data_IF_175063393561
#
_entry.id   IF_175063393561
#
_cell.length_a   1.000
_cell.length_b   1.000
_cell.length_c   1.000
_cell.angle_alpha   90.00
_cell.angle_beta   90.00
_cell.angle_gamma   90.00
#
_symmetry.space_group_name_H-M   'P 1'
#
loop_
_entity.id
_entity.type
_entity.pdbx_description
1 polymer ?
#
# COMPACT_ATOMS: atom_id res chain seq x y z
N UNK A 1 -22.05 -20.95 -11.57
CA UNK A 1 -21.26 -21.20 -10.18
C UNK A 1 -21.96 -20.23 -9.25
N UNK A 2 -22.13 -19.86 -8.58
CA UNK A 2 -22.24 -18.41 -7.23
C UNK A 2 -20.67 -17.90 -7.61
N UNK A 3 -21.37 -16.84 -7.33
CA UNK A 3 -20.23 -15.64 -7.53
C UNK A 3 -18.84 -15.93 -6.42
N UNK A 4 -17.95 -15.66 -6.50
CA UNK A 4 -17.25 -15.65 -5.18
C UNK A 4 -17.45 -14.68 -4.31
N UNK A 5 -17.07 -15.40 -2.84
CA UNK A 5 -17.26 -14.57 -1.51
C UNK A 5 -15.45 -13.64 -1.74
N UNK A 6 -15.83 -12.30 -1.48
CA UNK A 6 -14.77 -10.85 -1.12
C UNK A 6 -14.80 -10.69 0.51
N UNK A 7 -14.10 -11.08 1.20
CA UNK A 7 -14.27 -10.39 2.77
C UNK A 7 -13.08 -9.25 2.65
N UNK A 8 -13.62 -7.82 2.71
CA UNK A 8 -12.81 -6.82 3.05
C UNK A 8 -12.55 -6.68 4.46
N UNK A 9 -11.34 -6.48 4.52
CA UNK A 9 -10.24 -6.26 5.90
C UNK A 9 -10.22 -5.15 6.07
N UNK A 10 -11.02 -4.13 7.22
CA UNK A 10 -10.27 -2.98 7.32
C UNK A 10 -10.19 -2.95 8.91
N UNK A 11 -8.78 -2.84 8.93
CA UNK A 11 -8.10 -1.92 9.97
C UNK A 11 -8.29 -0.97 10.48
N UNK A 12 -8.41 -0.45 11.93
CA UNK A 12 -8.95 1.06 12.19
C UNK A 12 -8.67 1.13 13.69
N UNK A 13 -8.28 2.80 13.73
CA UNK A 13 -7.78 2.86 14.93
C UNK A 13 -7.79 4.68 14.99
N UNK A 14 -8.74 4.56 15.71
CA UNK A 14 -8.45 6.64 16.00
C UNK A 14 -8.91 6.78 14.36
N UNK A 15 -10.17 6.10 13.62
CA UNK A 15 -10.33 6.82 12.50
C UNK A 15 -11.62 7.16 12.21
N UNK A 16 -12.50 7.44 13.32
CA UNK A 16 -13.94 7.88 13.30
C UNK A 16 -14.65 8.72 12.24
N UNK A 17 -13.14 10.17 11.86
CA UNK A 17 -13.13 11.06 10.95
C UNK A 17 -13.69 10.75 9.43
N UNK A 18 -12.90 9.49 9.22
CA UNK A 18 -12.91 8.77 7.72
C UNK A 18 -13.66 8.05 7.62
N UNK A 19 -14.00 6.61 8.48
CA UNK A 19 -14.68 5.12 8.37
C UNK A 19 -15.66 5.68 7.60
N UNK A 20 -16.23 6.24 7.94
CA UNK A 20 -17.92 6.23 7.04
C UNK A 20 -17.72 6.59 5.50
N UNK A 21 -17.12 7.51 5.04
CA UNK A 21 -16.49 7.24 3.58
C UNK A 21 -15.65 6.25 3.05
N UNK A 22 -14.79 5.20 3.87
CA UNK A 22 -14.62 4.40 3.38
C UNK A 22 -15.36 2.85 2.93
N UNK A 23 -16.75 3.14 4.36
CA UNK A 23 -17.76 2.08 4.26
C UNK A 23 -19.02 2.17 3.27
N UNK A 24 -19.17 3.96 3.15
CA UNK A 24 -19.78 4.50 1.60
C UNK A 24 -19.32 3.84 0.85
N UNK A 25 -17.81 3.86 0.35
CA UNK A 25 -17.51 3.56 -0.82
C UNK A 25 -17.75 1.71 -1.32
N UNK A 26 -17.12 0.93 -0.28
CA UNK A 26 -17.83 0.05 0.12
C UNK A 26 -18.94 -0.20 -0.34
N UNK A 27 -20.10 -0.03 -0.02
CA UNK A 27 -21.91 0.27 -0.22
C UNK A 27 -22.06 0.30 -1.79
N UNK A 28 -20.90 1.11 -2.49
CA UNK A 28 -21.35 1.17 -3.82
C UNK A 28 -20.87 0.67 -4.71
N UNK A 29 -20.25 -0.38 -4.55
CA UNK A 29 -19.37 -1.41 -4.60
C UNK A 29 -20.69 -2.51 -6.29
N UNK A 30 -20.48 -2.53 -7.34
CA UNK A 30 -21.17 -3.29 -8.38
C UNK A 30 -21.44 -4.83 -7.96
N UNK A 31 -20.40 -5.11 -7.09
CA UNK A 31 -19.72 -6.73 -7.01
C UNK A 31 -20.75 -6.76 -5.75
N UNK A 32 -21.68 -7.36 -5.18
CA UNK A 32 -22.50 -7.37 -4.18
C UNK A 32 -21.96 -8.72 -3.35
N UNK A 33 -21.76 -9.73 -3.53
CA UNK A 33 -21.12 -10.85 -3.20
C UNK A 33 -19.62 -10.76 -2.06
N UNK A 34 -19.73 -9.35 -0.98
CA UNK A 34 -18.59 -9.60 -0.19
C UNK A 34 -19.32 -8.61 1.14
N UNK A 35 -18.31 -9.49 2.25
CA UNK A 35 -18.39 -9.34 3.65
C UNK A 35 -17.43 -7.80 3.96
N UNK A 36 -17.65 -7.96 5.01
CA UNK A 36 -17.21 -6.30 5.74
C UNK A 36 -16.53 -7.16 6.84
N UNK A 37 -15.06 -7.10 7.19
CA UNK A 37 -14.42 -7.19 8.60
C UNK A 37 -13.73 -6.17 9.04
N UNK A 38 -14.42 -5.33 10.50
CA UNK A 38 -13.67 -4.01 10.72
C UNK A 38 -13.04 -4.47 11.51
N UNK A 39 -11.39 -4.27 11.85
CA UNK A 39 -10.55 -4.65 13.13
C UNK A 39 -10.61 -3.42 14.05
N UNK A 40 -11.35 -3.27 14.66
CA UNK A 40 -11.20 -2.06 15.58
C UNK A 40 -9.36 -2.11 16.83
N UNK A 41 -8.76 -1.57 16.53
CA UNK A 41 -7.21 -2.26 16.97
C UNK A 41 -6.90 -1.32 18.52
N UNK A 42 -8.01 -1.05 19.13
CA UNK A 42 -8.22 -0.54 20.48
C UNK A 42 -8.41 0.81 20.71
N UNK A 43 -9.15 1.51 19.23
CA UNK A 43 -9.59 2.78 19.36
C UNK A 43 -10.24 3.38 20.83
N UNK A 44 -9.52 4.80 21.59
CA UNK A 44 -9.32 5.70 22.35
C UNK A 44 -10.63 6.91 22.43
N UNK A 45 -10.55 7.00 21.35
CA UNK A 45 -11.72 7.83 20.78
C UNK A 45 -13.22 8.23 20.82
N UNK A 46 -13.67 8.98 21.42
CA UNK A 46 -15.04 8.38 21.34
C UNK A 46 -16.14 8.08 20.12
N UNK A 47 -15.68 9.36 18.72
CA UNK A 47 -15.92 9.24 17.75
C UNK A 47 -16.17 7.65 17.06
N UNK A 48 -14.60 7.14 16.70
CA UNK A 48 -14.68 5.64 16.35
C UNK A 48 -15.43 4.83 17.32
N UNK A 49 -15.16 4.59 18.68
CA UNK A 49 -16.04 4.18 19.51
C UNK A 49 -17.22 4.25 19.11
N UNK A 50 -18.27 5.38 18.93
CA UNK A 50 -19.56 5.24 18.95
C UNK A 50 -19.75 4.66 17.08
N UNK A 51 -19.28 5.16 16.39
CA UNK A 51 -19.31 4.95 15.16
C UNK A 51 -19.53 3.55 14.95
N UNK A 52 -18.43 2.66 15.00
CA UNK A 52 -17.93 1.68 15.63
C UNK A 52 -18.96 0.47 16.03
N UNK A 53 -19.91 1.13 17.42
CA UNK A 53 -20.90 0.41 18.16
C UNK A 53 -22.16 0.58 17.26
N UNK A 54 -22.61 1.26 16.41
CA UNK A 54 -23.55 1.35 15.84
C UNK A 54 -23.63 0.40 13.97
N UNK A 55 -22.47 0.23 13.55
CA UNK A 55 -22.37 -0.73 12.62
C UNK A 55 -22.74 -1.92 12.66
N UNK A 56 -23.89 -2.51 12.27
CA UNK A 56 -24.56 -4.16 12.15
C UNK A 56 -25.57 -4.16 11.41
N UNK A 57 -24.94 -3.96 9.96
CA UNK A 57 -25.94 -4.29 8.82
C UNK A 57 -25.83 -5.36 8.44
N UNK A 58 -25.76 -6.43 9.06
CA UNK A 58 -25.78 -7.75 8.47
C UNK A 58 -24.93 -8.50 7.32
N UNK A 59 -23.69 -7.43 6.68
CA UNK A 59 -22.40 -7.87 5.92
C UNK A 59 -21.23 -7.29 6.88
N UNK A 60 -21.26 -5.98 7.59
CA UNK A 60 -20.25 -6.09 8.35
C UNK A 60 -20.21 -6.74 9.76
N UNK A 61 -18.97 -6.86 10.02
CA UNK A 61 -19.06 -7.52 11.28
C UNK A 61 -17.35 -6.54 11.88
N UNK A 62 -17.38 -6.10 13.25
CA UNK A 62 -16.78 -5.78 13.77
C UNK A 62 -16.20 -6.35 15.15
N UNK A 63 -14.75 -6.14 14.65
CA UNK A 63 -14.28 -7.23 15.97
C UNK A 63 -13.08 -6.31 16.60
N UNK A 64 -13.24 -6.58 18.14
CA UNK A 64 -11.86 -5.74 18.67
C UNK A 64 -10.75 -6.37 19.21
N UNK A 65 -9.59 -5.95 18.94
CA UNK A 65 -8.46 -6.50 19.34
C UNK A 65 -7.84 -5.26 20.16
N UNK A 66 -6.62 -5.48 20.50
CA UNK A 66 -5.26 -4.28 21.57
C UNK A 66 -4.31 -4.24 21.19
N UNK A 67 -4.05 -3.54 19.87
CA UNK A 67 -2.54 -2.94 19.51
C UNK A 67 -1.98 -3.94 18.87
N UNK A 68 -2.64 -4.47 18.09
CA UNK A 68 -1.99 -5.69 17.11
C UNK A 68 -1.24 -5.17 15.86
N UNK A 69 -1.56 -3.33 15.81
CA UNK A 69 -0.50 -2.88 14.98
C UNK A 69 -1.56 -3.55 13.52
N UNK A 70 -0.81 -2.80 11.75
CA UNK A 70 -2.00 -3.28 10.75
C UNK A 70 -1.20 -4.05 10.25
N UNK A 71 -0.04 -4.64 10.74
CA UNK A 71 0.26 -6.30 9.78
C UNK A 71 -0.75 -7.43 10.69
N UNK A 72 -0.83 -6.97 12.25
CA UNK A 72 -1.75 -8.34 13.17
C UNK A 72 -2.83 -7.89 13.03
N UNK A 73 -3.48 -6.69 12.73
CA UNK A 73 -5.02 -6.14 13.01
C UNK A 73 -5.66 -7.08 11.45
N UNK A 74 -4.72 -6.97 10.62
CA UNK A 74 -4.82 -7.66 9.27
C UNK A 74 -4.76 -8.99 9.30
N UNK A 75 -4.44 -9.93 9.80
CA UNK A 75 -4.06 -11.03 10.31
C UNK A 75 -5.29 -11.45 11.02
N UNK A 76 -5.95 -10.72 11.82
CA UNK A 76 -6.68 -11.31 12.71
C UNK A 76 -7.97 -11.18 12.04
N UNK A 77 -8.28 -9.78 11.23
CA UNK A 77 -9.54 -10.25 10.24
C UNK A 77 -9.67 -11.52 9.16
N UNK A 78 -8.64 -11.33 8.43
CA UNK A 78 -8.18 -12.62 7.68
C UNK A 78 -8.82 -13.92 8.27
N UNK A 79 -8.04 -14.04 9.60
CA UNK A 79 -8.56 -15.56 10.32
C UNK A 79 -9.75 -16.12 10.47
N UNK A 80 -10.90 -14.65 10.61
CA UNK A 80 -12.15 -14.40 10.73
C UNK A 80 -13.03 -14.77 9.23
N UNK A 81 -12.31 -14.11 8.07
CA UNK A 81 -12.62 -13.95 6.61
C UNK A 81 -13.08 -15.36 6.62
N UNK A 82 -14.22 -15.39 5.55
CA UNK A 82 -14.95 -16.46 4.23
C UNK A 82 -14.67 -16.59 3.11
N UNK A 83 -14.31 -15.32 2.99
CA UNK A 83 -14.07 -15.38 1.10
C UNK A 83 -12.79 -15.75 0.65
N UNK A 84 -13.03 -16.12 -0.37
CA UNK A 84 -11.90 -16.80 -1.15
C UNK A 84 -11.04 -15.85 -1.72
N UNK A 85 -11.57 -14.73 -1.76
CA UNK A 85 -10.40 -13.86 -1.98
C UNK A 85 -10.84 -12.30 -0.72
N UNK A 86 -9.38 -11.71 -0.66
CA UNK A 86 -9.53 -10.61 0.60
C UNK A 86 -8.67 -9.61 -0.10
N UNK A 87 -9.40 -8.62 -0.30
CA UNK A 87 -8.77 -7.11 0.05
C UNK A 87 -9.17 -6.04 1.33
N UNK A 88 -7.90 -5.71 1.81
CA UNK A 88 -7.23 -5.26 2.78
C UNK A 88 -7.88 -3.82 2.15
N UNK A 89 -8.80 -2.54 3.12
CA UNK A 89 -8.91 -1.65 2.92
C UNK A 89 -8.75 -0.75 3.91
N UNK A 90 -7.69 0.21 4.28
CA UNK A 90 -7.91 0.85 5.43
C UNK A 90 -8.54 1.88 5.55
N UNK A 91 -9.25 2.36 6.54
CA UNK A 91 -10.14 3.06 7.44
C UNK A 91 -10.18 4.28 7.23
N UNK A 92 -9.41 5.05 6.39
CA UNK A 92 -9.30 6.37 6.19
C UNK A 92 -9.41 6.31 3.98
N UNK A 93 -8.72 5.58 4.08
CA UNK A 93 -9.21 5.13 2.03
C UNK A 93 -10.01 4.86 1.86
N UNK A 94 -10.19 5.02 -0.27
CA UNK A 94 -11.88 5.01 -0.16
C UNK A 94 -11.17 3.89 -2.31
N UNK A 95 -12.60 3.31 -2.56
CA UNK A 95 -12.10 2.25 -3.45
C UNK A 95 -13.52 3.30 -4.82
N UNK A 96 -13.24 3.06 -6.11
CA UNK A 96 -14.55 3.00 -7.36
C UNK A 96 -15.21 2.00 -7.10
N UNK A 97 -16.43 2.27 -7.54
CA UNK A 97 -17.63 1.31 -7.85
C UNK A 97 -17.44 0.00 -8.41
N UNK A 98 -16.37 0.20 -9.32
CA UNK A 98 -16.07 -1.46 -9.86
C UNK A 98 -15.13 -2.14 -9.79
N UNK A 99 -14.05 -1.63 -8.36
CA UNK A 99 -12.79 -2.37 -8.16
C UNK A 99 -12.98 -3.70 -7.94
N UNK A 100 -13.49 -4.29 -6.86
CA UNK A 100 -14.15 -5.60 -6.13
C UNK A 100 -14.92 -6.27 -7.65
N UNK A 101 -15.09 -6.03 -8.67
CA UNK A 101 -15.63 -6.60 -10.13
C UNK A 101 -14.45 -7.26 -10.96
N UNK A 102 -13.88 -6.18 -11.22
CA UNK A 102 -12.82 -5.54 -11.99
C UNK A 102 -11.54 -7.15 -11.18
N UNK A 103 -11.49 -7.03 -10.32
CA UNK A 103 -10.70 -7.52 -9.40
C UNK A 103 -10.54 -8.69 -9.77
N UNK A 104 -12.22 -9.45 -9.25
CA UNK A 104 -12.14 -10.63 -9.57
C UNK A 104 -12.33 -11.39 -10.48
N UNK A 105 -13.18 -10.52 -11.26
CA UNK A 105 -12.67 -11.44 -13.09
C UNK A 105 -11.34 -11.46 -13.31
N UNK A 106 -10.43 -10.40 -12.98
CA UNK A 106 -8.91 -11.10 -12.81
C UNK A 106 -8.87 -12.43 -12.59
N UNK A 107 -8.49 -12.61 -11.22
CA UNK A 107 -8.51 -14.05 -10.43
C UNK A 107 -9.16 -14.72 -11.08
N UNK A 108 -10.27 -14.66 -11.46
CA UNK A 108 -11.27 -15.95 -11.76
C UNK A 108 -10.27 -16.26 -13.50
N UNK A 109 -9.96 -15.34 -13.95
CA UNK A 109 -9.86 -15.61 -15.21
C UNK A 109 -8.44 -16.31 -15.44
N UNK A 110 -7.75 -15.38 -15.13
CA UNK A 110 -5.75 -15.39 -14.86
C UNK A 110 -5.06 -16.15 -13.72
N UNK A 111 -5.28 -17.90 -14.00
CA UNK A 111 -4.40 -18.70 -12.55
C UNK A 111 -3.38 -18.32 -12.18
N UNK A 112 -2.63 -17.51 -12.93
CA UNK A 112 -1.06 -17.21 -12.92
C UNK A 112 -1.26 -16.22 -12.15
N UNK A 113 -1.82 -15.12 -11.90
CA UNK A 113 -2.26 -13.74 -10.97
C UNK A 113 -2.40 -14.09 -9.54
N UNK A 114 -1.65 -13.71 -8.72
CA UNK A 114 -1.96 -13.72 -7.25
C UNK A 114 -2.23 -12.81 -6.76
N UNK A 115 -2.02 -11.42 -7.25
CA UNK A 115 -2.46 -9.96 -6.59
C UNK A 115 -2.58 -9.19 -7.52
N UNK A 116 -4.11 -9.15 -7.40
CA UNK A 116 -4.41 -7.44 -8.20
C UNK A 116 -4.62 -6.45 -7.64
N UNK A 117 -4.06 -5.43 -8.02
CA UNK A 117 -4.01 -4.26 -7.54
C UNK A 117 -4.42 -2.83 -9.03
N UNK A 118 -4.44 -1.63 -8.74
CA UNK A 118 -5.12 -0.63 -9.76
C UNK A 118 -4.22 0.80 -9.99
N UNK A 119 -4.66 1.41 -10.58
CA UNK A 119 -4.01 2.91 -10.50
C UNK A 119 -4.43 3.65 -9.65
N UNK A 120 -4.17 4.88 -8.64
CA UNK A 120 -4.44 5.45 -7.62
C UNK A 120 -4.36 7.14 -7.79
N UNK A 121 -5.25 7.79 -7.07
CA UNK A 121 -5.10 9.16 -6.96
C UNK A 121 -4.96 9.11 -5.49
N UNK A 122 -4.22 10.66 -5.24
CA UNK A 122 -4.32 10.85 -3.67
C UNK A 122 -5.14 11.70 -3.45
N UNK A 123 -5.66 12.59 -2.55
CA UNK A 123 -6.70 13.05 -1.98
C UNK A 123 -6.82 13.33 -0.23
N UNK A 124 -7.15 14.56 0.04
CA UNK A 124 -7.59 15.27 1.24
C UNK A 124 -6.47 15.85 1.30
N UNK A 125 -5.06 16.43 2.40
CA UNK A 125 -4.27 17.28 2.39
C UNK A 125 -3.50 17.89 0.73
N UNK A 126 -3.90 16.96 0.03
CA UNK A 126 -3.20 16.77 -1.39
C UNK A 126 -3.78 16.06 -2.23
N UNK A 127 -3.92 16.66 -3.47
CA UNK A 127 -4.76 15.69 -4.22
C UNK A 127 -3.99 15.55 -5.77
N UNK A 128 -4.39 14.78 -6.50
CA UNK A 128 -3.33 14.33 -7.50
C UNK A 128 -3.21 13.19 -8.24
N UNK A 129 -3.18 12.69 -9.02
CA UNK A 129 -2.50 11.18 -9.54
C UNK A 129 -1.46 11.14 -8.71
N UNK A 130 -1.21 9.48 -7.84
CA UNK A 130 0.00 8.85 -7.35
C UNK A 130 0.87 8.11 -8.79
N UNK A 131 1.31 9.15 -8.52
CA UNK A 131 2.53 8.31 -9.75
C UNK A 131 3.62 7.30 -9.31
N UNK A 132 2.98 5.81 -9.17
CA UNK A 132 3.46 4.89 -9.37
C UNK A 132 4.33 4.10 -10.58
N UNK A 133 5.24 3.43 -10.25
CA UNK A 133 5.72 2.70 -11.78
C UNK A 133 4.64 2.01 -12.07
N UNK A 134 4.91 2.13 -13.56
CA UNK A 134 3.76 0.51 -13.90
C UNK A 134 4.15 -0.83 -13.28
N UNK A 135 4.05 -1.72 -12.99
CA UNK A 135 4.34 -3.11 -12.66
C UNK A 135 5.12 -3.64 -13.13
N UNK A 136 6.61 -4.65 -12.79
CA UNK A 136 7.66 -5.25 -13.39
C UNK A 136 7.57 -5.65 -12.36
N UNK A 137 8.41 -6.96 -12.66
CA UNK A 137 8.79 -7.76 -11.39
C UNK A 137 10.30 -7.35 -11.23
N UNK A 138 11.21 -6.13 -11.80
CA UNK A 138 12.07 -5.41 -11.81
C UNK A 138 11.80 -4.54 -11.00
N UNK A 139 10.96 -3.39 -10.83
CA UNK A 139 10.49 -2.73 -9.94
C UNK A 139 10.18 -3.22 -8.80
N UNK A 140 9.36 -3.91 -8.73
CA UNK A 140 9.23 -4.89 -7.41
C UNK A 140 10.09 -5.37 -6.83
N UNK A 141 11.16 -5.66 -7.07
CA UNK A 141 12.50 -6.73 -6.52
C UNK A 141 13.26 -5.43 -6.03
N UNK A 142 13.23 -3.93 -6.35
CA UNK A 142 13.72 -3.00 -6.17
C UNK A 142 13.15 -2.24 -4.51
N UNK A 143 11.58 -2.02 -4.98
CA UNK A 143 10.67 -1.45 -4.26
C UNK A 143 9.44 -1.73 -3.85
N UNK A 144 8.72 -1.31 -3.06
CA UNK A 144 7.44 -1.33 -2.98
C UNK A 144 6.60 -0.97 -4.07
N UNK A 145 6.52 -1.15 -4.97
CA UNK A 145 5.23 -0.26 -5.64
C UNK A 145 4.08 -0.64 -5.82
N UNK A 146 3.71 -1.71 -5.35
CA UNK A 146 2.03 -2.34 -4.90
C UNK A 146 1.42 -2.15 -3.20
N UNK A 147 0.43 -0.75 -3.72
CA UNK A 147 -0.43 -0.89 -2.21
C UNK A 147 -0.84 -1.89 -1.43
N UNK A 148 -1.53 -1.76 -0.27
CA UNK A 148 -2.01 -2.81 0.55
C UNK A 148 -3.25 -3.05 0.28
N UNK A 149 -3.97 -2.13 -0.44
CA UNK A 149 -5.52 -2.16 -0.71
C UNK A 149 -5.34 -3.15 -2.41
N UNK A 150 -4.95 -4.26 -2.22
CA UNK A 150 -4.86 -5.65 -3.01
C UNK A 150 -5.25 -6.57 -3.41
N UNK A 151 -6.35 -6.85 -3.82
CA UNK A 151 -6.94 -7.98 -4.13
C UNK A 151 -6.18 -9.39 -4.17
N UNK A 152 -6.27 -10.25 -3.10
CA UNK A 152 -4.83 -11.56 -3.33
C UNK A 152 -6.05 -13.01 -2.97
N UNK A 153 -5.37 -14.15 -2.96
CA UNK A 153 -6.00 -15.01 -2.66
C UNK A 153 -6.13 -15.67 -1.02
N UNK A 154 -7.00 -15.63 -0.26
CA UNK A 154 -7.01 -16.49 0.98
C UNK A 154 -6.11 -17.03 1.55
N UNK A 155 -6.29 -18.73 0.37
CA UNK A 155 -5.48 -19.37 0.20
C UNK A 155 -3.71 -19.20 0.37
N UNK A 156 -3.21 -17.86 -0.40
CA UNK A 156 -2.17 -17.37 -0.60
C UNK A 156 -1.52 -17.18 0.63
N UNK A 157 -2.78 -16.39 1.22
CA UNK A 157 -2.10 -15.90 3.05
C UNK A 157 -1.60 -16.73 3.80
N UNK A 158 -2.92 -18.06 4.18
CA UNK A 158 -2.69 -19.12 4.69
C UNK A 158 -1.00 -19.79 4.28
N UNK A 159 -0.89 -19.91 3.05
CA UNK A 159 0.39 -20.82 2.67
C UNK A 159 1.66 -19.86 2.86
N UNK A 160 1.80 -18.74 2.84
CA UNK A 160 2.75 -17.90 2.92
C UNK A 160 2.95 -17.76 5.15
N UNK A 161 2.00 -18.19 5.31
CA UNK A 161 1.68 -17.76 6.99
C UNK A 161 1.22 -16.43 7.52
N UNK A 162 0.55 -15.56 6.49
CA UNK A 162 0.36 -14.21 6.54
C UNK A 162 1.12 -12.90 6.66
N UNK A 163 0.31 -11.80 7.06
CA UNK A 163 1.39 -10.68 7.01
C UNK A 163 2.44 -10.68 8.39
N UNK A 164 3.96 -10.40 7.96
CA UNK A 164 4.90 -11.08 9.10
C UNK A 164 4.66 -9.60 10.23
N UNK A 165 4.39 -9.91 11.67
CA UNK A 165 4.13 -8.77 12.68
C UNK A 165 5.68 -8.24 12.94
N UNK A 166 6.73 -8.87 12.75
CA UNK A 166 8.06 -7.81 13.12
C UNK A 166 7.96 -6.99 11.62
N UNK A 167 7.41 -6.69 10.85
CA UNK A 167 6.92 -5.49 9.75
C UNK A 167 6.36 -4.51 10.60
N UNK A 168 6.56 -4.28 11.69
CA UNK A 168 5.78 -3.04 12.59
C UNK A 168 5.92 -1.77 12.66
N UNK A 169 7.21 -1.52 11.66
CA UNK A 169 7.53 -0.10 11.86
C UNK A 169 7.26 0.44 10.21
N UNK A 170 6.74 -0.65 9.52
CA UNK A 170 6.36 0.02 8.20
C UNK A 170 6.73 -1.46 6.82
N UNK A 171 6.39 -1.08 5.87
CA UNK A 171 6.25 -2.12 4.51
C UNK A 171 5.94 -3.33 5.02
N UNK A 172 5.18 -3.67 5.87
CA UNK A 172 4.35 -4.76 6.20
C UNK A 172 3.62 -5.27 5.05
N UNK A 173 3.17 -4.81 3.52
CA UNK A 173 2.59 -5.31 2.91
C UNK A 173 3.50 -5.28 1.59
N UNK A 174 4.84 -5.17 1.31
CA UNK A 174 5.92 -5.01 0.60
C UNK A 174 6.30 -6.43 1.07
N UNK A 175 6.68 -6.99 2.09
CA UNK A 175 7.21 -8.04 2.74
C UNK A 175 6.56 -9.45 2.44
N UNK A 176 4.58 -9.04 2.34
CA UNK A 176 3.89 -9.78 1.78
C UNK A 176 3.81 -10.42 0.66
N UNK A 177 3.58 -9.05 -0.40
CA UNK A 177 3.71 -9.22 -2.43
C UNK A 177 4.88 -9.77 -2.32
N UNK A 178 6.21 -10.32 -1.75
CA UNK A 178 7.34 -11.10 -1.75
C UNK A 178 7.14 -12.15 -1.44
N UNK A 179 6.40 -12.66 -0.79
CA UNK A 179 5.93 -14.14 -0.49
C UNK A 179 5.37 -14.43 -1.22
N UNK A 180 3.77 -14.02 -1.40
CA UNK A 180 3.23 -14.49 -2.84
C UNK A 180 3.94 -14.59 -3.76
N UNK A 181 4.83 -13.59 -3.97
CA UNK A 181 5.89 -14.15 -5.79
C UNK A 181 6.84 -14.96 -5.47
N UNK A 182 7.07 -15.42 -4.01
CA UNK A 182 7.68 -16.77 -3.67
C UNK A 182 7.31 -18.14 -3.90
N UNK A 183 5.47 -17.86 -4.01
CA UNK A 183 4.96 -18.92 -4.32
C UNK A 183 4.92 -19.02 -6.19
N UNK A 184 5.49 -18.34 -6.55
CA UNK A 184 5.47 -18.84 -8.11
C UNK A 184 4.66 -17.45 -8.64
N UNK A 185 3.33 -17.07 -7.93
CA UNK A 185 2.39 -16.02 -8.35
C UNK A 185 2.65 -15.05 -8.92
N UNK A 186 2.01 -14.11 -10.23
CA UNK A 186 2.33 -12.77 -10.82
C UNK A 186 1.39 -11.70 -9.94
N UNK A 187 1.69 -10.77 -10.26
CA UNK A 187 1.01 -9.60 -9.90
C UNK A 187 0.34 -8.65 -11.30
N UNK A 188 -1.03 -8.21 -10.87
CA UNK A 188 -1.61 -7.45 -12.70
C UNK A 188 -1.98 -6.05 -11.91
N UNK A 189 -1.92 -5.06 -12.83
CA UNK A 189 -2.30 -4.04 -12.32
C UNK A 189 -3.42 -3.35 -13.23
N UNK A 190 -4.72 -3.29 -12.78
CA UNK A 190 -5.89 -2.70 -13.70
C UNK A 190 -5.19 -1.52 -13.94
N UNK A 191 -5.23 -0.82 -15.24
CA UNK A 191 -5.13 0.32 -16.08
C UNK A 191 -5.75 1.19 -15.46
N UNK A 192 -6.52 1.69 -14.77
CA UNK A 192 -8.08 2.27 -14.00
C UNK A 192 -7.46 3.08 -12.77
N UNK A 193 -7.98 4.26 -12.46
CA UNK A 193 -7.64 4.55 -11.17
C UNK A 193 -9.38 4.10 -10.69
N UNK A 194 -8.73 3.16 -9.30
CA UNK A 194 -9.78 2.29 -8.86
C UNK A 194 -9.44 2.43 -7.28
N UNK A 195 -8.29 3.14 -6.85
CA UNK A 195 -7.80 3.45 -5.33
C UNK A 195 -7.51 5.08 -5.36
N UNK A 196 -8.55 5.86 -4.01
CA UNK A 196 -8.00 6.69 -3.64
C UNK A 196 -7.47 6.54 -2.15
N UNK A 197 -6.20 6.98 -2.12
CA UNK A 197 -5.18 7.60 -0.89
C UNK A 197 -5.41 8.50 -0.17
N UNK A 198 -5.93 8.72 1.26
CA UNK A 198 -6.00 9.67 2.01
C UNK A 198 -4.68 10.42 2.15
N UNK A 199 -4.29 11.34 1.96
CA UNK A 199 -3.35 12.34 2.89
C UNK A 199 -3.61 12.89 3.63
N UNK A 200 -3.04 12.33 5.03
CA UNK A 200 -2.89 13.16 6.37
C UNK A 200 -2.32 14.20 6.97
N UNK A 201 -2.54 14.86 7.57
CA UNK A 201 -1.51 15.95 8.06
C UNK A 201 -0.32 15.01 9.18
N UNK A 202 -0.70 14.10 9.35
CA UNK A 202 -0.13 13.13 10.58
C UNK A 202 -0.31 11.75 9.65
N UNK A 203 0.83 11.49 8.96
CA UNK A 203 0.26 9.56 9.05
C UNK A 203 1.89 8.85 9.27
N UNK A 204 1.51 7.57 9.36
CA UNK A 204 2.46 6.61 9.62
C UNK A 204 3.27 6.61 8.35
N UNK A 205 3.27 7.11 7.20
CA UNK A 205 4.12 6.36 6.45
C UNK A 205 5.23 7.79 5.90
N UNK A 206 4.49 8.89 6.29
CA UNK A 206 5.82 10.14 6.32
C UNK A 206 6.93 9.92 7.96
N UNK A 207 6.27 9.41 9.03
CA UNK A 207 6.91 9.77 10.20
C UNK A 207 8.23 8.66 9.73
N UNK A 208 8.30 6.95 8.97
CA UNK A 208 9.32 6.31 8.65
C UNK A 208 10.29 6.63 7.83
N UNK A 209 9.51 7.53 6.64
CA UNK A 209 10.62 7.90 5.25
C UNK A 209 11.36 9.58 6.17
N UNK A 210 11.30 9.95 7.31
CA UNK A 210 12.43 10.82 7.45
C UNK A 210 13.71 10.30 7.97
N UNK A 211 13.79 9.35 8.41
CA UNK A 211 15.03 8.38 8.85
C UNK A 211 15.78 7.40 7.84
N UNK A 212 16.77 7.85 7.12
CA UNK A 212 17.55 6.73 6.34
C UNK A 212 17.86 5.66 7.23
N UNK A 213 18.39 5.57 8.49
CA UNK A 213 18.58 4.23 9.06
C UNK A 213 17.45 3.85 9.36
N UNK A 214 16.08 4.22 9.60
CA UNK A 214 15.37 3.16 9.89
C UNK A 214 14.85 2.69 8.26
N UNK A 215 14.33 3.78 7.44
CA UNK A 215 14.35 2.53 6.41
C UNK A 215 15.67 1.51 6.02
N UNK A 216 16.80 1.77 5.91
CA UNK A 216 17.58 1.00 5.78
C UNK A 216 17.26 -0.14 6.56
N UNK A 217 17.16 -0.52 8.05
CA UNK A 217 16.61 -1.26 9.09
C UNK A 217 15.53 -2.32 8.19
N UNK A 218 14.54 -1.45 8.14
CA UNK A 218 13.47 -2.37 7.15
C UNK A 218 13.46 -3.06 5.99
N UNK A 219 14.47 -2.47 5.42
CA UNK A 219 14.99 -3.15 4.09
C UNK A 219 16.17 -4.47 4.21
N UNK A 220 16.27 -4.22 5.30
CA UNK A 220 17.55 -5.32 5.98
C UNK A 220 16.42 -6.53 6.40
N UNK A 221 15.49 -6.17 7.37
CA UNK A 221 14.23 -7.05 8.01
C UNK A 221 14.00 -7.88 6.66
N UNK A 222 13.12 -6.83 5.72
CA UNK A 222 12.38 -7.81 4.45
C UNK A 222 14.13 -8.43 3.89
N UNK A 223 14.84 -8.35 3.57
CA UNK A 223 16.05 -9.43 3.12
C UNK A 223 16.15 -10.74 4.47
N UNK A 224 16.45 -10.51 5.41
CA UNK A 224 16.69 -11.25 6.66
C UNK A 224 14.97 -12.46 6.04
N UNK A 225 13.83 -11.99 6.06
CA UNK A 225 11.97 -12.48 5.79
C UNK A 225 12.72 -13.42 4.53
N UNK A 226 13.19 -12.64 3.57
CA UNK A 226 12.98 -13.82 1.94
C UNK A 226 14.50 -14.00 1.81
N UNK A 227 15.13 -14.51 2.87
CA UNK A 227 16.70 -14.52 2.64
C UNK A 227 16.94 -15.65 1.81
N UNK A 228 16.07 -17.00 1.46
CA UNK A 228 16.40 -18.65 0.78
C UNK A 228 15.58 -17.47 -0.41
N UNK A 229 14.76 -16.86 -0.97
CA UNK A 229 14.28 -16.08 -2.11
C UNK A 229 15.42 -15.26 -2.88
N UNK A 230 15.94 -14.22 -2.39
CA UNK A 230 17.05 -13.64 -2.66
C UNK A 230 18.52 -14.19 -2.91
N UNK A 231 18.84 -15.51 -1.95
CA UNK A 231 19.60 -16.37 -2.38
C UNK A 231 19.54 -17.39 -3.96
N UNK A 232 18.17 -17.79 -4.17
CA UNK A 232 17.79 -18.69 -4.72
C UNK A 232 18.07 -17.75 -6.68
N UNK A 233 17.65 -16.79 -6.20
CA UNK A 233 17.43 -15.71 -7.25
C UNK A 233 18.90 -14.37 -7.54
N UNK A 234 19.13 -15.15 -7.09
CA UNK A 234 20.55 -13.80 -6.82
C UNK A 234 21.39 -13.49 -8.21
N UNK A 235 21.42 -14.56 -9.30
CA UNK A 235 21.78 -14.42 -10.56
C UNK A 235 20.63 -13.20 -11.29
N UNK A 236 19.39 -12.97 -10.92
CA UNK A 236 18.55 -11.95 -11.17
C UNK A 236 18.59 -10.72 -10.77
N UNK A 237 18.59 -10.99 -9.11
CA UNK A 237 18.16 -9.67 -8.54
C UNK A 237 19.87 -9.03 -8.61
N UNK A 238 21.15 -9.74 -8.24
CA UNK A 238 22.14 -8.58 -8.02
C UNK A 238 22.42 -7.55 -9.19
N UNK A 239 22.48 -8.52 -11.01
CA UNK A 239 22.35 -7.15 -11.68
C UNK A 239 21.29 -6.50 -11.65
N UNK A 240 20.22 -6.04 -11.34
CA UNK A 240 18.95 -5.89 -10.83
C UNK A 240 19.47 -4.57 -10.36
N UNK A 241 19.68 -4.55 -8.77
CA UNK A 241 20.11 -3.66 -8.06
C UNK A 241 21.69 -2.91 -8.17
N UNK A 242 22.73 -3.70 -9.23
CA UNK A 242 23.83 -2.76 -9.74
C UNK A 242 23.46 -2.33 -10.89
N UNK A 243 22.53 -2.26 -11.85
CA UNK A 243 22.03 -1.11 -12.75
C UNK A 243 21.36 -0.26 -11.73
N UNK A 244 20.01 -0.72 -10.79
CA UNK A 244 19.62 0.77 -9.93
C UNK A 244 20.65 1.81 -9.39
N UNK A 245 20.98 1.04 -8.45
CA UNK A 245 22.64 1.56 -8.08
C UNK A 245 23.66 2.42 -9.12
N UNK A 246 24.07 2.32 -10.31
CA UNK A 246 24.64 2.89 -11.30
C UNK A 246 23.48 4.21 -12.11
N UNK A 247 22.20 3.68 -12.18
CA UNK A 247 20.75 4.90 -13.03
C UNK A 247 21.27 6.08 -11.47
N UNK A 248 21.17 5.31 -9.99
CA UNK A 248 21.23 6.15 -9.06
C UNK A 248 22.38 7.37 -9.09
N UNK A 249 23.49 6.57 -9.34
CA UNK A 249 24.86 7.04 -9.35
C UNK A 249 24.83 8.39 -10.32
N UNK A 250 24.48 8.28 -11.68
CA UNK A 250 24.25 8.99 -12.53
C UNK A 250 23.52 10.34 -12.31
N UNK A 251 22.12 9.58 -12.11
CA UNK A 251 21.03 10.63 -11.53
C UNK A 251 21.94 11.95 -10.37
N UNK A 252 22.10 11.63 -9.66
CA UNK A 252 22.78 12.35 -8.79
C UNK A 252 23.70 13.68 -9.34
N UNK A 253 24.83 12.58 -10.38
CA UNK A 253 25.61 13.23 -10.66
C UNK A 253 24.85 14.72 -11.43
N UNK A 254 24.30 14.30 -12.42
CA UNK A 254 23.28 15.35 -13.13
C UNK A 254 22.90 16.25 -12.06
N UNK A 255 21.91 16.14 -11.47
CA UNK A 255 21.48 16.68 -10.46
C UNK A 255 22.57 17.96 -10.03
N UNK A 256 23.96 17.64 -9.27
CA UNK A 256 24.97 17.96 -8.60
C UNK A 256 25.55 18.94 -9.72
N UNK A 257 25.44 18.54 -11.39
CA UNK A 257 25.96 19.74 -12.13
C UNK A 257 24.73 20.53 -12.22
N UNK A 258 23.41 20.56 -12.35
CA UNK A 258 22.29 21.27 -12.50
C UNK A 258 22.36 22.34 -11.37
N UNK A 259 23.01 21.73 -10.18
CA UNK A 259 22.49 22.36 -8.96
C UNK A 259 23.75 23.56 -9.02
N UNK A 260 24.88 23.13 -9.56
CA UNK A 260 26.55 23.74 -9.90
C UNK A 260 25.83 24.90 -10.77
N UNK A 261 24.97 24.69 -11.69
CA UNK A 261 24.83 25.85 -12.31
C UNK A 261 24.30 26.39 -11.70
N UNK A 262 22.79 26.15 -11.55
CA UNK A 262 21.96 27.67 -10.54
C UNK A 262 22.36 27.91 -9.68
N UNK A 263 23.14 27.67 -9.18
CA UNK A 263 24.15 28.20 -8.13
C UNK A 263 24.76 29.03 -8.52
N UNK A 264 25.63 28.90 -9.57
CA UNK A 264 26.35 30.04 -10.84
C UNK A 264 25.44 30.80 -11.18
N UNK A 265 24.22 31.01 -11.65
CA UNK A 265 23.47 31.61 -12.30
C UNK A 265 23.10 32.37 -10.91
N UNK A 266 22.45 32.15 -9.54
CA UNK A 266 22.48 33.14 -8.60
C UNK A 266 23.33 34.07 -7.95
N UNK A 267 24.66 33.77 -8.28
CA UNK A 267 25.64 34.43 -8.26
C UNK A 267 25.89 35.46 -9.25
N UNK A 268 25.15 35.74 -10.65
CA UNK A 268 24.88 36.91 -11.10
C UNK A 268 24.18 38.11 -10.40
N UNK A 269 24.37 38.84 -10.35
CA UNK A 269 24.29 40.29 -9.43
C UNK A 269 22.64 40.42 -9.62
N UNK A 270 21.92 40.36 -10.92
CA UNK A 270 20.39 40.73 -11.42
C UNK A 270 19.71 39.42 -10.97
N UNK A 271 20.00 38.39 -11.79
CA UNK A 271 19.30 37.18 -12.13
C UNK A 271 19.28 36.58 -10.56
N UNK A 272 20.56 36.75 -9.40
CA UNK A 272 20.10 36.30 -8.16
C UNK A 272 18.90 36.87 -7.24
N UNK A 273 18.92 38.20 -7.50
CA UNK A 273 18.04 38.77 -6.97
C UNK A 273 16.47 38.27 -7.38
N UNK A 274 16.06 38.34 -9.14
CA UNK A 274 15.00 37.46 -9.20
C UNK A 274 14.90 36.51 -9.10
N UNK A 275 15.76 35.35 -8.90
CA UNK A 275 15.77 34.15 -8.43
C UNK A 275 15.17 34.01 -6.79
N UNK A 276 15.82 34.87 -5.94
CA UNK A 276 15.48 35.03 -4.76
C UNK A 276 13.98 35.06 -4.70
N UNK A 277 13.43 36.42 -5.08
CA UNK A 277 12.29 37.14 -4.99
C UNK A 277 10.98 35.65 -6.09
N UNK A 278 11.35 35.27 -6.71
CA UNK A 278 10.54 34.05 -7.11
C UNK A 278 10.20 32.65 -5.67
N UNK A 279 11.09 32.46 -5.28
CA UNK A 279 11.58 31.65 -4.27
C UNK A 279 10.61 32.03 -2.53
N UNK A 280 10.98 33.38 -2.56
CA UNK A 280 10.31 33.95 -1.60
C UNK A 280 8.78 34.34 -1.65
N UNK A 281 8.01 34.20 -3.16
CA UNK A 281 6.88 34.96 -3.39
C UNK A 281 5.93 33.10 -4.26
N UNK A 282 6.64 32.17 -3.82
CA UNK A 282 5.89 31.10 -4.22
C UNK A 282 6.01 30.42 -3.12
#
# INVERSE_FOLDING_TARGET
>A
MSAALVSVIMPCYNDGRYIKEAIDSLRRQTYSNFELIIVDDGSDDSETVSILSTLNDGKTTVLHANHLRPAGARNYGIERARGKYILPLDSDDTIEPTYLEKAVNVLETQPDIGVVYCQADLFGEKSGRWELPDYSRRAMLLDNIVFVTSMFYRSDWETVGGFKTNMDAGMEDYDFWLSILELGREIYQIPEVLFHYRIKPVSRTTSFQESCPQVQQIYRRIFENHKDFYKNNYDEVIPIMRDALIEQIFLRKKLETELKMVQGVKNIPILGKFIKWIIEHN
#
